data_IF_986051196669
#
_entry.id   IF_986051196669
#
_cell.length_a   1.000
_cell.length_b   1.000
_cell.length_c   1.000
_cell.angle_alpha   90.00
_cell.angle_beta   90.00
_cell.angle_gamma   90.00
#
_symmetry.space_group_name_H-M   'P 1'
#
loop_
_entity.id
_entity.type
_entity.pdbx_description
1 polymer ?
#
# COMPACT_ATOMS: atom_id res chain seq x y z
N UNK A 1 10.94 32.27 -10.22
CA UNK A 1 10.20 32.10 -11.59
C UNK A 1 10.37 30.49 -11.91
N UNK A 2 8.89 29.82 -11.38
CA UNK A 2 8.54 29.04 -11.00
C UNK A 2 8.82 28.33 -12.25
N UNK A 3 9.64 27.11 -13.05
CA UNK A 3 9.42 26.08 -14.03
C UNK A 3 7.99 25.90 -14.23
N UNK A 4 7.07 25.64 -15.61
CA UNK A 4 5.69 25.31 -15.26
C UNK A 4 6.15 23.66 -15.35
N UNK A 5 5.19 23.19 -14.33
CA UNK A 5 5.43 21.80 -14.19
C UNK A 5 4.84 21.04 -15.25
N UNK A 6 5.69 20.41 -16.47
CA UNK A 6 5.17 19.49 -17.51
C UNK A 6 4.13 19.00 -16.88
N UNK A 7 2.83 18.70 -17.86
CA UNK A 7 1.71 18.42 -17.59
C UNK A 7 2.06 16.91 -17.79
N UNK A 8 1.44 15.89 -16.54
CA UNK A 8 1.79 14.34 -17.05
C UNK A 8 1.40 13.62 -18.59
N UNK A 9 1.80 13.48 -20.04
CA UNK A 9 1.84 13.00 -20.74
C UNK A 9 0.58 12.01 -20.86
N UNK A 10 -0.64 12.57 -21.66
CA UNK A 10 -1.74 11.62 -22.00
C UNK A 10 -1.47 9.86 -22.02
N UNK A 11 -0.16 9.47 -22.64
CA UNK A 11 0.70 8.13 -22.18
C UNK A 11 0.43 7.49 -20.81
N UNK A 12 0.69 8.62 -19.66
CA UNK A 12 1.54 7.98 -18.99
C UNK A 12 0.11 8.28 -17.78
N UNK A 13 -1.03 8.72 -17.72
CA UNK A 13 -2.44 9.07 -17.83
C UNK A 13 -2.79 7.71 -16.85
N UNK A 14 -3.33 7.69 -15.69
CA UNK A 14 -3.55 6.38 -15.15
C UNK A 14 -4.62 6.69 -14.33
N UNK A 15 -5.46 5.46 -14.60
CA UNK A 15 -6.91 5.78 -13.81
C UNK A 15 -6.84 6.22 -12.28
N UNK A 16 -7.60 7.23 -11.84
CA UNK A 16 -7.38 7.38 -10.22
C UNK A 16 -8.24 5.73 -9.75
N UNK A 17 -7.11 5.93 -8.21
CA UNK A 17 -8.00 4.75 -7.36
C UNK A 17 -9.27 5.55 -6.31
N UNK A 18 -10.24 4.86 -6.32
CA UNK A 18 -11.31 5.01 -5.76
C UNK A 18 -11.96 3.74 -4.52
N UNK A 19 -11.73 4.69 -2.96
CA UNK A 19 -12.08 3.45 -2.44
C UNK A 19 -12.86 4.56 -0.95
N UNK A 20 -14.16 3.90 -0.46
CA UNK A 20 -14.98 4.35 0.29
C UNK A 20 -15.70 5.73 0.01
N UNK A 21 -15.52 6.60 -1.45
CA UNK A 21 -15.71 7.33 -2.09
C UNK A 21 -15.08 8.44 -1.88
N UNK A 22 -13.27 8.14 -2.01
CA UNK A 22 -12.24 9.15 -1.70
C UNK A 22 -11.63 8.55 -3.24
N UNK A 23 -11.33 9.54 -3.65
CA UNK A 23 -10.72 9.13 -5.12
C UNK A 23 -9.42 9.57 -5.08
N UNK A 24 -8.18 9.25 -5.19
CA UNK A 24 -6.67 9.18 -5.07
C UNK A 24 -6.02 9.10 -6.61
N UNK A 25 -4.83 9.97 -6.65
CA UNK A 25 -4.28 9.50 -7.42
C UNK A 25 -3.14 9.58 -7.25
N UNK A 26 -2.32 9.09 -6.03
CA UNK A 26 -1.26 8.27 -5.66
C UNK A 26 -1.64 7.07 -4.63
N UNK A 27 -0.61 6.21 -5.02
CA UNK A 27 -1.00 4.78 -4.67
C UNK A 27 -0.42 4.30 -4.02
N UNK A 28 0.53 5.24 -3.35
CA UNK A 28 1.45 5.17 -2.03
C UNK A 28 0.42 5.78 -0.46
N UNK A 29 0.12 4.62 0.09
CA UNK A 29 -0.51 5.24 1.25
C UNK A 29 0.47 5.18 2.52
N UNK A 30 0.35 6.44 3.33
CA UNK A 30 1.29 6.26 4.13
C UNK A 30 0.90 6.29 5.72
N UNK A 31 1.64 5.62 7.15
CA UNK A 31 1.57 5.64 8.21
C UNK A 31 2.09 6.84 9.00
N UNK A 32 2.07 7.18 10.27
CA UNK A 32 2.70 8.14 10.74
C UNK A 32 3.37 7.73 11.80
N UNK A 33 3.53 6.66 12.43
CA UNK A 33 3.84 6.35 13.51
C UNK A 33 5.82 5.88 13.01
N UNK A 34 6.51 6.17 14.12
CA UNK A 34 8.54 5.94 14.59
C UNK A 34 9.12 7.00 13.82
N UNK A 35 8.32 7.92 13.03
CA UNK A 35 9.05 9.22 12.96
C UNK A 35 9.80 9.85 14.19
N UNK A 36 11.16 10.45 13.96
CA UNK A 36 11.56 11.51 15.16
C UNK A 36 10.42 12.25 15.46
N UNK A 37 9.68 13.08 15.08
CA UNK A 37 9.27 14.48 15.34
C UNK A 37 8.00 14.56 14.01
N UNK A 38 7.21 16.00 14.32
CA UNK A 38 6.46 16.38 13.61
C UNK A 38 7.03 16.76 11.71
N UNK A 39 8.12 17.66 12.50
CA UNK A 39 8.51 18.18 11.29
C UNK A 39 8.94 16.95 10.12
N UNK A 40 9.79 15.81 10.53
CA UNK A 40 10.32 14.26 9.75
C UNK A 40 9.04 13.75 9.42
N UNK A 41 8.05 14.02 10.21
CA UNK A 41 6.57 13.27 9.97
C UNK A 41 5.74 14.06 8.18
N UNK A 42 6.11 15.57 8.94
CA UNK A 42 5.47 16.15 7.24
C UNK A 42 6.12 16.20 6.18
N UNK A 43 7.49 16.25 6.37
CA UNK A 43 8.45 16.21 5.19
C UNK A 43 8.50 15.11 4.57
N UNK A 44 8.29 13.72 5.19
CA UNK A 44 8.12 12.56 4.40
C UNK A 44 6.48 12.07 3.95
N UNK A 45 5.51 12.79 4.48
CA UNK A 45 4.46 12.99 3.64
C UNK A 45 4.30 13.40 2.64
N UNK A 46 5.05 14.97 2.46
CA UNK A 46 5.17 15.82 1.36
C UNK A 46 6.29 14.91 0.31
N UNK A 47 6.55 14.56 0.62
CA UNK A 47 8.06 14.20 -0.14
C UNK A 47 7.53 12.90 -1.07
N UNK A 48 7.03 11.97 -0.54
CA UNK A 48 6.10 10.45 -0.88
C UNK A 48 5.20 10.82 -1.97
N UNK A 49 4.05 11.91 -1.25
CA UNK A 49 3.20 12.32 -2.44
C UNK A 49 2.20 11.79 -1.74
N UNK A 50 1.86 11.23 -0.77
CA UNK A 50 0.67 10.18 -0.17
C UNK A 50 -0.58 11.28 -0.08
N UNK A 51 -1.65 10.87 -0.28
CA UNK A 51 -2.77 10.99 -0.43
C UNK A 51 -3.73 10.48 0.87
N UNK A 52 -3.34 9.70 1.43
CA UNK A 52 -3.55 8.46 2.53
C UNK A 52 -2.85 8.46 3.34
N UNK A 53 -3.55 8.99 4.20
CA UNK A 53 -2.38 9.13 5.87
C UNK A 53 -3.20 8.32 6.67
N UNK A 54 -2.21 7.13 7.51
CA UNK A 54 -2.84 6.59 8.40
C UNK A 54 -2.61 7.00 9.99
N UNK A 55 -3.33 6.53 10.85
CA UNK A 55 -3.51 7.24 12.28
C UNK A 55 -3.81 6.17 13.08
N UNK A 56 -2.71 5.88 14.10
CA UNK A 56 -3.24 5.33 15.05
C UNK A 56 -4.48 6.08 16.17
N UNK A 57 -5.54 5.61 15.98
CA UNK A 57 -6.24 6.29 17.17
C UNK A 57 -6.05 6.23 18.90
N UNK A 58 -4.74 5.24 18.83
CA UNK A 58 -4.97 5.56 20.15
C UNK A 58 -3.43 6.47 20.62
N UNK A 59 -3.52 6.80 19.55
CA UNK A 59 -1.89 7.97 19.65
C UNK A 59 -2.51 9.24 19.47
N UNK A 60 -3.65 9.54 19.32
CA UNK A 60 -4.07 11.24 18.85
C UNK A 60 -4.34 11.47 20.48
N UNK A 61 -3.42 12.82 20.86
CA UNK A 61 -4.05 13.42 21.82
C UNK A 61 -5.32 14.05 21.62
N UNK A 62 -6.59 13.44 22.74
CA UNK A 62 -7.53 13.97 22.68
C UNK A 62 -7.59 15.68 23.68
N UNK A 63 -6.47 15.39 24.36
CA UNK A 63 -6.66 16.76 25.68
C UNK A 63 -5.92 18.10 25.05
N UNK A 64 -5.66 17.97 23.61
CA UNK A 64 -4.98 19.08 23.27
C UNK A 64 -3.76 19.75 24.03
N UNK A 65 -3.50 18.99 25.18
CA UNK A 65 -2.06 20.07 25.83
C UNK A 65 -1.05 19.26 24.81
N UNK A 66 -0.19 18.94 24.13
CA UNK A 66 0.70 18.53 23.09
C UNK A 66 0.71 19.19 21.97
N UNK A 67 1.80 18.76 21.20
CA UNK A 67 1.85 18.15 19.65
C UNK A 67 1.10 17.27 19.57
N UNK A 68 0.52 17.62 18.75
CA UNK A 68 -0.67 16.13 17.89
C UNK A 68 0.21 15.88 16.84
N UNK A 69 0.10 14.60 16.52
CA UNK A 69 0.48 13.97 15.38
C UNK A 69 -0.36 14.55 14.21
N UNK A 70 -1.68 15.03 14.49
CA UNK A 70 -2.35 15.99 13.53
C UNK A 70 -1.73 16.74 13.42
N UNK A 71 -0.93 17.37 13.54
CA UNK A 71 -0.63 18.90 13.03
C UNK A 71 0.70 18.82 12.08
N UNK A 72 1.13 17.43 11.90
CA UNK A 72 1.79 17.03 10.76
C UNK A 72 0.85 16.90 9.27
N UNK A 73 -0.57 16.68 9.60
CA UNK A 73 -1.10 16.76 8.17
C UNK A 73 -1.92 17.80 8.08
N UNK A 74 -2.08 17.57 6.56
CA UNK A 74 -2.43 18.86 5.67
C UNK A 74 -3.68 18.52 5.11
N UNK A 75 -4.54 18.79 6.26
CA UNK A 75 -6.21 18.49 6.15
C UNK A 75 -6.97 18.52 4.13
N UNK A 76 -6.46 19.57 3.77
CA UNK A 76 -7.34 19.66 2.67
C UNK A 76 -5.92 18.62 1.51
N UNK A 77 -5.42 18.06 1.70
CA UNK A 77 -4.38 17.21 0.83
C UNK A 77 -4.43 15.98 1.43
N UNK A 78 -5.02 15.51 2.49
CA UNK A 78 -4.66 14.18 3.44
C UNK A 78 -6.02 13.38 3.50
N UNK A 79 -6.33 12.85 3.28
CA UNK A 79 -7.36 11.64 3.66
C UNK A 79 -6.64 10.95 5.31
N UNK A 80 -7.28 11.59 5.91
CA UNK A 80 -6.97 10.44 7.33
C UNK A 80 -7.85 8.97 7.07
N UNK A 81 -6.91 7.96 7.34
CA UNK A 81 -7.42 6.60 7.55
C UNK A 81 -7.03 6.86 9.23
N UNK A 82 -7.87 6.22 10.10
CA UNK A 82 -8.02 5.66 11.34
C UNK A 82 -7.78 4.36 11.21
N UNK A 83 -6.34 3.65 12.13
CA UNK A 83 -6.39 2.19 12.27
C UNK A 83 -6.76 1.83 13.51
N UNK A 84 -7.07 0.81 13.60
CA UNK A 84 -7.62 -0.25 15.16
C UNK A 84 -5.79 -0.93 15.50
N UNK A 85 -5.20 0.09 15.09
CA UNK A 85 -3.69 -0.95 15.32
C UNK A 85 -3.68 -0.96 17.04
N UNK A 86 -3.16 -2.47 17.55
CA UNK A 86 -2.62 -2.71 18.48
C UNK A 86 -4.00 -3.62 19.48
N UNK A 87 -5.34 -3.86 18.67
CA UNK A 87 -6.61 -4.30 19.04
C UNK A 87 -6.49 -6.34 18.86
N UNK A 88 -6.63 -6.94 20.01
CA UNK A 88 -6.43 -8.30 19.49
C UNK A 88 -7.68 -9.13 19.98
N UNK A 89 -8.63 -8.68 19.79
CA UNK A 89 -10.15 -9.36 19.71
C UNK A 89 -11.04 -8.23 18.48
N UNK A 90 -12.23 -8.38 18.24
CA UNK A 90 -13.22 -7.59 17.28
C UNK A 90 -13.83 -6.87 18.02
N UNK A 91 -13.94 -7.05 19.35
CA UNK A 91 -14.97 -6.14 20.06
C UNK A 91 -14.45 -4.91 20.36
N UNK A 92 -12.90 -5.63 20.45
CA UNK A 92 -12.29 -4.01 21.17
C UNK A 92 -11.24 -3.13 19.83
N UNK A 93 -11.41 -4.04 18.29
CA UNK A 93 -11.31 -2.92 17.13
C UNK A 93 -12.56 -2.22 16.72
N UNK A 94 -13.48 -3.32 17.25
CA UNK A 94 -14.89 -1.99 16.67
C UNK A 94 -14.86 -0.60 17.84
N UNK A 95 -14.81 -0.96 18.98
CA UNK A 95 -14.94 -0.12 20.04
C UNK A 95 -14.27 1.24 19.13
N UNK A 96 -13.02 0.70 18.98
CA UNK A 96 -11.69 1.70 18.51
C UNK A 96 -12.27 2.44 17.37
N UNK A 97 -12.67 2.01 16.13
CA UNK A 97 -13.52 1.90 15.22
C UNK A 97 -14.35 3.12 15.82
N UNK A 98 -15.31 3.21 16.64
CA UNK A 98 -16.27 4.04 16.91
C UNK A 98 -15.92 5.50 16.99
N UNK A 99 -14.74 4.96 18.06
CA UNK A 99 -14.25 6.34 18.83
C UNK A 99 -13.57 6.84 17.56
N UNK A 100 -12.99 6.62 16.92
CA UNK A 100 -11.88 7.23 15.80
C UNK A 100 -13.36 7.76 14.65
N UNK A 101 -14.20 7.16 14.75
CA UNK A 101 -15.79 8.19 13.91
C UNK A 101 -15.67 8.75 14.45
N UNK A 102 -16.01 9.28 15.48
CA UNK A 102 -16.34 10.28 16.42
C UNK A 102 -15.78 11.58 17.05
N UNK A 103 -14.50 10.75 16.72
CA UNK A 103 -13.21 11.80 17.01
C UNK A 103 -12.81 12.73 15.98
N UNK A 104 -12.63 11.62 14.50
CA UNK A 104 -11.85 12.61 13.39
C UNK A 104 -13.19 12.57 12.05
N UNK A 105 -14.21 12.48 12.51
CA UNK A 105 -15.91 12.88 11.74
C UNK A 105 -15.62 11.75 10.25
N UNK A 106 -15.05 10.49 10.22
CA UNK A 106 -14.98 9.95 9.00
C UNK A 106 -14.93 8.05 9.38
N UNK A 107 -16.05 7.89 8.36
CA UNK A 107 -16.39 6.61 8.28
C UNK A 107 -15.23 6.05 7.75
N UNK A 108 -14.42 6.07 7.00
CA UNK A 108 -13.27 5.24 7.20
C UNK A 108 -12.18 4.95 8.01
N UNK A 109 -12.08 3.36 7.77
CA UNK A 109 -11.65 2.75 8.89
C UNK A 109 -10.51 1.40 8.72
N UNK A 110 -8.92 1.57 8.65
CA UNK A 110 -8.14 0.63 8.24
C UNK A 110 -8.53 -0.53 9.72
N UNK A 111 -8.83 -1.74 9.56
CA UNK A 111 -9.24 -2.69 10.39
C UNK A 111 -8.23 -3.46 10.92
N UNK A 112 -7.64 -3.70 11.65
CA UNK A 112 -6.65 -4.55 12.27
C UNK A 112 -7.20 -5.35 13.77
N UNK A 113 -6.98 -6.70 13.22
CA UNK A 113 -7.49 -7.39 14.68
C UNK A 113 -6.20 -8.06 14.47
N UNK A 114 -5.34 -8.08 15.41
CA UNK A 114 -3.92 -9.03 15.71
C UNK A 114 -4.33 -10.51 16.29
N UNK A 115 -3.54 -11.29 16.10
CA UNK A 115 -3.28 -12.93 16.82
C UNK A 115 -2.62 -12.53 17.98
N UNK A 116 -1.12 -12.12 17.91
CA UNK A 116 -0.29 -12.59 18.51
C UNK A 116 0.50 -11.02 18.80
N UNK A 117 0.89 -10.45 19.81
CA UNK A 117 1.74 -9.61 20.07
C UNK A 117 3.34 -9.93 19.76
N UNK A 118 3.80 -11.00 18.94
CA UNK A 118 4.95 -11.32 18.60
C UNK A 118 5.20 -11.26 16.81
N UNK A 119 4.62 -11.88 16.26
CA UNK A 119 4.15 -11.82 15.42
C UNK A 119 3.36 -10.62 14.24
N UNK A 120 2.61 -9.96 15.14
CA UNK A 120 1.64 -9.06 14.39
C UNK A 120 0.86 -9.47 13.46
N UNK A 121 0.48 -10.76 13.42
CA UNK A 121 0.04 -10.99 11.63
C UNK A 121 -2.01 -11.06 12.22
N UNK A 122 -2.49 -11.55 11.02
CA UNK A 122 -4.24 -10.98 11.48
C UNK A 122 -4.78 -12.25 12.42
N UNK A 123 -5.80 -11.71 13.18
CA UNK A 123 -6.46 -13.19 13.64
C UNK A 123 -7.39 -13.78 12.03
N UNK A 124 -7.80 -13.95 11.62
CA UNK A 124 -8.64 -14.67 10.47
C UNK A 124 -10.35 -14.26 11.40
N UNK A 125 -10.36 -14.84 12.04
CA UNK A 125 -12.11 -15.07 12.98
C UNK A 125 -12.00 -13.27 13.39
N UNK A 126 -11.43 -13.16 14.37
CA UNK A 126 -11.76 -11.76 14.77
C UNK A 126 -12.15 -10.76 13.44
N UNK A 127 -10.91 -10.65 12.32
CA UNK A 127 -11.32 -9.98 11.47
C UNK A 127 -12.31 -9.79 10.42
N UNK A 128 -12.69 -11.47 10.41
CA UNK A 128 -13.83 -11.28 9.81
C UNK A 128 -15.41 -10.93 10.65
N UNK A 129 -15.38 -11.04 11.88
CA UNK A 129 -16.62 -10.50 12.70
C UNK A 129 -16.48 -9.40 13.04
N UNK A 130 -15.33 -8.81 13.04
CA UNK A 130 -14.77 -6.98 12.95
C UNK A 130 -15.66 -6.28 12.01
N UNK A 131 -15.23 -7.22 10.57
CA UNK A 131 -15.85 -6.72 9.30
C UNK A 131 -17.12 -6.37 9.03
N UNK A 132 -17.65 -7.67 9.53
CA UNK A 132 -19.32 -7.14 9.40
C UNK A 132 -19.81 -6.59 10.20
N UNK A 133 -19.45 -6.56 11.67
CA UNK A 133 -20.54 -5.35 11.89
C UNK A 133 -19.75 -4.22 12.09
N UNK A 134 -18.78 -3.55 11.63
CA UNK A 134 -18.21 -2.16 11.25
C UNK A 134 -19.03 -1.68 9.72
N UNK A 135 -19.18 -2.86 8.55
CA UNK A 135 -20.01 -2.81 7.58
C UNK A 135 -21.22 -2.49 7.57
N UNK A 136 -22.24 -3.30 8.93
CA UNK A 136 -22.98 -3.11 9.18
C UNK A 136 -23.70 -1.81 9.99
N UNK A 137 -22.24 -1.59 10.41
CA UNK A 137 -22.57 -0.50 11.08
C UNK A 137 -22.10 1.25 10.24
N UNK A 138 -21.84 1.33 8.74
CA UNK A 138 -22.11 1.87 7.76
C UNK A 138 -20.69 2.41 7.50
N UNK A 139 -19.69 1.91 8.27
CA UNK A 139 -18.14 2.12 7.83
C UNK A 139 -17.64 1.50 6.54
N UNK A 140 -16.56 2.25 5.97
CA UNK A 140 -15.56 2.53 4.78
C UNK A 140 -14.75 1.40 5.29
N UNK A 141 -14.16 -0.41 5.37
CA UNK A 141 -13.82 -0.47 6.02
C UNK A 141 -12.47 -1.15 5.18
N UNK A 142 -11.51 -0.66 5.19
CA UNK A 142 -10.21 -1.52 4.36
C UNK A 142 -9.37 -2.65 5.53
N UNK A 143 -9.59 -3.52 5.26
CA UNK A 143 -9.20 -4.68 5.66
C UNK A 143 -7.88 -5.03 5.96
N UNK A 144 -7.03 -4.92 7.01
CA UNK A 144 -6.12 -5.67 6.78
C UNK A 144 -5.60 -6.87 7.19
N UNK A 145 -5.53 -8.25 6.31
CA UNK A 145 -5.56 -9.41 6.79
C UNK A 145 -4.00 -10.21 6.37
N UNK A 146 -4.05 -11.54 6.36
CA UNK A 146 -2.99 -12.67 5.99
C UNK A 146 -3.32 -12.29 4.02
N UNK A 147 -2.33 -13.05 3.45
CA UNK A 147 -2.19 -13.41 2.14
C UNK A 147 -2.94 -14.25 1.24
N UNK A 148 -3.74 -15.19 2.58
CA UNK A 148 -4.56 -15.77 2.22
C UNK A 148 -5.49 -15.61 0.98
N UNK A 149 -5.92 -15.51 -0.41
CA UNK A 149 -6.85 -15.14 -1.50
C UNK A 149 -8.25 -15.63 -0.83
N UNK A 150 -8.48 -16.63 -0.35
CA UNK A 150 -10.07 -17.42 0.12
C UNK A 150 -10.55 -16.26 1.36
N UNK A 151 -9.25 -15.84 2.44
CA UNK A 151 -9.80 -14.91 3.43
C UNK A 151 -10.39 -13.50 3.07
N UNK A 152 -9.46 -13.40 1.61
CA UNK A 152 -9.56 -11.84 0.91
C UNK A 152 -10.86 -11.94 0.07
N UNK A 153 -11.51 -12.94 0.29
CA UNK A 153 -12.58 -13.07 -0.93
C UNK A 153 -14.00 -12.77 0.10
N UNK A 154 -13.55 -13.87 1.53
CA UNK A 154 -14.98 -13.27 2.15
C UNK A 154 -14.62 -11.94 2.64
N UNK A 155 -13.78 -11.58 2.62
CA UNK A 155 -13.66 -10.31 3.54
C UNK A 155 -14.37 -9.10 2.25
N UNK A 156 -14.18 -9.01 1.40
CA UNK A 156 -14.93 -8.44 0.09
C UNK A 156 -16.45 -8.96 0.16
N UNK A 157 -16.78 -9.78 0.17
CA UNK A 157 -18.00 -10.62 0.21
C UNK A 157 -18.73 -9.98 1.56
N UNK A 158 -18.21 -9.67 2.35
CA UNK A 158 -18.88 -9.04 3.71
C UNK A 158 -18.98 -7.50 3.50
N UNK A 159 -18.41 -6.91 2.34
CA UNK A 159 -18.74 -5.30 2.39
C UNK A 159 -17.63 -4.72 2.29
N UNK A 160 -15.99 -5.25 2.42
CA UNK A 160 -14.89 -4.25 2.71
C UNK A 160 -14.75 -3.63 1.35
N UNK A 161 -14.52 -2.16 1.46
CA UNK A 161 -13.79 -1.51 0.41
C UNK A 161 -12.70 -1.66 -0.11
N UNK A 162 -11.35 -2.14 0.59
CA UNK A 162 -10.72 -3.02 0.61
C UNK A 162 -9.91 -4.13 1.10
N UNK A 163 -9.31 -4.83 0.62
CA UNK A 163 -8.65 -5.54 0.87
C UNK A 163 -7.24 -5.29 1.27
N UNK A 164 -6.66 -5.42 1.85
CA UNK A 164 -5.16 -5.39 2.23
C UNK A 164 -4.26 -6.64 3.16
N UNK A 165 -3.99 -7.05 2.34
CA UNK A 165 -3.05 -8.56 2.55
C UNK A 165 -1.41 -8.06 3.02
N UNK A 166 -1.10 -8.73 4.02
CA UNK A 166 0.12 -8.72 4.71
C UNK A 166 1.12 -8.64 3.48
N UNK A 167 2.27 -8.03 3.06
CA UNK A 167 3.12 -8.43 2.12
C UNK A 167 4.51 -9.82 3.21
N UNK A 168 4.39 -9.22 4.05
CA UNK A 168 5.07 -9.72 5.16
C UNK A 168 4.95 -8.98 6.49
N UNK A 169 5.48 -9.65 7.80
CA UNK A 169 5.06 -9.39 9.61
C UNK A 169 4.92 -7.86 9.20
N UNK A 170 4.26 -6.63 10.46
CA UNK A 170 4.52 -5.63 10.34
C UNK A 170 5.92 -5.24 11.27
N UNK A 171 6.40 -4.15 10.36
CA UNK A 171 7.76 -4.06 10.45
C UNK A 171 8.95 -4.95 10.25
N UNK A 172 8.56 -6.20 9.68
CA UNK A 172 9.73 -7.55 9.06
C UNK A 172 10.78 -6.51 8.23
N UNK A 173 10.66 -5.58 7.20
CA UNK A 173 11.42 -5.03 6.42
C UNK A 173 11.42 -6.30 5.01
N UNK A 174 10.72 -7.33 5.90
CA UNK A 174 10.94 -8.55 4.54
C UNK A 174 10.75 -8.53 2.82
N UNK A 175 9.50 -7.80 2.65
CA UNK A 175 9.16 -7.21 1.13
C UNK A 175 7.67 -8.37 0.90
N UNK A 176 7.30 -8.74 -0.16
CA UNK A 176 6.31 -9.54 -0.55
C UNK A 176 7.11 -11.25 -0.65
N UNK A 177 6.79 -11.73 0.26
CA UNK A 177 7.14 -12.85 0.74
C UNK A 177 6.68 -13.82 -0.23
N UNK A 178 5.27 -13.66 -0.26
CA UNK A 178 4.37 -14.60 -1.17
C UNK A 178 3.56 -13.79 -2.56
N UNK A 179 4.32 -13.63 -3.55
CA UNK A 179 3.70 -13.03 -4.72
C UNK A 179 2.72 -13.66 -5.10
N UNK A 180 2.57 -14.73 -5.27
CA UNK A 180 2.05 -15.88 -5.64
C UNK A 180 0.30 -15.67 -5.49
N UNK A 181 0.27 -16.09 -4.20
CA UNK A 181 -0.82 -15.60 -3.38
C UNK A 181 -1.67 -14.02 -3.53
N UNK A 182 -0.51 -13.29 -3.44
CA UNK A 182 -1.24 -12.02 -3.80
C UNK A 182 -1.57 -11.83 -5.01
N UNK A 183 -1.13 -12.40 -6.55
CA UNK A 183 -1.38 -12.84 -7.54
C UNK A 183 -3.02 -13.44 -7.36
N UNK A 184 -2.75 -14.63 -7.31
CA UNK A 184 -4.33 -15.13 -7.18
C UNK A 184 -5.72 -14.33 -6.17
N UNK A 185 -4.99 -13.17 -5.17
CA UNK A 185 -6.41 -12.19 -4.33
C UNK A 185 -6.70 -11.95 -5.61
N UNK A 186 -6.06 -11.03 -5.98
CA UNK A 186 -5.76 -9.80 -7.18
C UNK A 186 -6.67 -10.40 -9.03
N UNK A 187 -6.63 -11.82 -8.99
CA UNK A 187 -7.42 -12.50 -9.63
C UNK A 187 -8.86 -12.64 -9.08
N UNK A 188 -9.28 -12.80 -7.62
CA UNK A 188 -10.78 -13.23 -7.29
C UNK A 188 -11.16 -12.12 -6.64
N UNK A 189 -10.61 -11.12 -5.81
CA UNK A 189 -11.48 -10.28 -5.39
C UNK A 189 -11.98 -8.91 -6.29
N UNK A 190 -13.05 -8.56 -5.69
CA UNK A 190 -13.36 -7.23 -7.02
C UNK A 190 -13.45 -5.51 -6.41
N UNK A 191 -12.55 -5.92 -5.14
CA UNK A 191 -12.43 -4.57 -4.90
C UNK A 191 -10.83 -4.19 -4.42
N UNK A 192 -10.45 -3.09 -4.50
CA UNK A 192 -8.84 -2.89 -4.66
C UNK A 192 -8.20 -3.72 -3.43
N UNK A 193 -6.95 -4.17 -3.92
CA UNK A 193 -5.97 -5.02 -3.29
C UNK A 193 -4.73 -3.86 -2.92
N UNK A 194 -4.32 -3.58 -1.80
CA UNK A 194 -3.77 -2.65 -1.06
C UNK A 194 -2.63 -3.44 -0.38
N UNK A 195 -1.48 -3.78 -1.03
CA UNK A 195 -0.55 -4.20 -0.47
C UNK A 195 0.49 -4.07 1.07
N UNK A 196 -0.10 -4.16 2.09
CA UNK A 196 0.27 -3.72 3.82
C UNK A 196 1.38 -4.68 4.29
N UNK A 197 2.04 -3.62 4.99
CA UNK A 197 3.37 -4.08 6.18
C UNK A 197 3.95 -4.77 5.13
N UNK A 198 4.84 -5.10 5.97
CA UNK A 198 6.80 -5.65 5.61
C UNK A 198 7.62 -5.22 4.58
N UNK A 199 6.54 -3.83 3.94
CA UNK A 199 7.83 -3.39 2.76
C UNK A 199 8.75 -3.03 3.87
N UNK A 200 10.18 -3.28 3.25
CA UNK A 200 11.31 -2.56 3.68
C UNK A 200 12.46 -1.70 3.13
N UNK A 201 11.99 -1.72 1.23
CA UNK A 201 12.90 -0.79 0.26
C UNK A 201 11.81 -0.60 -0.90
N UNK A 202 12.23 0.58 -1.86
CA UNK A 202 11.43 0.49 -2.88
C UNK A 202 11.37 -0.42 -3.45
N UNK A 203 12.37 -1.44 -3.65
CA UNK A 203 11.89 -3.19 -4.66
C UNK A 203 10.77 -3.49 -4.30
N UNK A 204 10.34 -3.57 -3.15
CA UNK A 204 9.24 -4.29 -2.71
C UNK A 204 8.26 -3.51 -2.69
N UNK A 205 7.88 -1.97 -3.10
CA UNK A 205 7.10 -1.20 -3.75
C UNK A 205 6.76 -2.04 -5.00
N UNK A 206 7.76 -1.39 -5.98
CA UNK A 206 7.60 -1.90 -6.96
C UNK A 206 7.33 -3.29 -7.64
N UNK A 207 7.60 -3.87 -6.86
CA UNK A 207 6.95 -5.46 -7.19
C UNK A 207 5.69 -5.88 -7.20
N UNK A 208 4.95 -5.31 -5.87
CA UNK A 208 3.88 -5.24 -5.45
C UNK A 208 3.10 -4.26 -6.33
N UNK A 209 3.27 -3.36 -6.88
CA UNK A 209 2.93 -2.79 -7.83
C UNK A 209 3.05 -3.38 -8.95
N UNK A 210 3.91 -3.70 -9.78
CA UNK A 210 4.20 -4.70 -10.85
C UNK A 210 3.46 -6.02 -10.85
N UNK A 211 2.46 -6.40 -9.44
CA UNK A 211 1.91 -7.54 -9.38
C UNK A 211 0.19 -7.19 -9.81
N UNK A 212 0.25 -5.50 -10.03
CA UNK A 212 -1.45 -5.24 -10.33
C UNK A 212 -1.98 -4.70 -9.36
N UNK A 213 -0.96 -4.78 -7.91
CA UNK A 213 -1.77 -3.73 -6.64
C UNK A 213 -2.56 -2.83 -6.59
N UNK A 214 -3.44 -2.44 -6.51
CA UNK A 214 -3.87 -0.69 -6.58
C UNK A 214 -3.35 0.16 -5.97
N UNK A 215 -2.54 0.03 -4.72
CA UNK A 215 -1.84 0.38 -3.82
C UNK A 215 -0.63 0.12 -3.04
N UNK A 216 -0.09 0.43 -2.27
CA UNK A 216 0.66 -0.47 -1.51
C UNK A 216 0.44 0.61 -0.09
N UNK A 217 0.62 0.48 0.97
CA UNK A 217 0.49 0.86 2.33
C UNK A 217 1.81 0.54 3.58
N UNK A 218 2.71 1.51 3.45
CA UNK A 218 3.57 1.72 4.68
C UNK A 218 3.74 2.46 5.65
N UNK A 219 4.57 1.95 6.51
CA UNK A 219 5.11 3.27 8.03
C UNK A 219 6.56 2.91 7.98
N UNK A 220 6.79 1.61 8.58
CA UNK A 220 8.29 1.72 8.56
C UNK A 220 9.32 1.84 8.33
N UNK A 221 8.91 1.01 6.78
CA UNK A 221 10.28 1.47 6.01
C UNK A 221 10.51 2.72 5.31
N UNK A 222 9.20 3.31 5.60
CA UNK A 222 10.02 5.06 5.28
C UNK A 222 10.39 5.74 7.04
N UNK A 223 10.16 5.51 8.03
CA UNK A 223 9.82 5.84 9.65
C UNK A 223 11.46 5.55 9.88
N UNK A 224 11.78 4.30 10.04
CA UNK A 224 13.36 3.16 10.04
C UNK A 224 14.43 3.56 9.49
N UNK A 225 14.09 4.21 8.25
CA UNK A 225 15.20 4.00 7.40
C UNK A 225 16.42 4.95 7.92
N UNK A 226 17.57 4.92 7.62
CA UNK A 226 18.65 5.99 8.05
C UNK A 226 18.34 7.15 7.67
N UNK A 227 18.04 7.68 6.38
CA UNK A 227 17.59 8.76 6.03
C UNK A 227 15.99 8.46 5.60
N UNK A 228 14.72 9.03 6.16
CA UNK A 228 13.63 8.26 5.67
C UNK A 228 13.39 9.46 4.75
N UNK A 229 13.25 11.29 4.12
CA UNK A 229 13.29 11.92 3.78
C UNK A 229 13.85 11.35 2.18
N UNK A 230 15.32 10.54 2.10
CA UNK A 230 15.15 10.46 0.51
C UNK A 230 14.57 8.84 1.03
N UNK A 231 14.26 7.67 1.23
CA UNK A 231 13.26 6.73 1.92
C UNK A 231 12.01 7.29 1.26
N UNK A 232 11.55 8.16 1.45
CA UNK A 232 10.00 8.47 1.03
C UNK A 232 9.93 9.15 -0.31
N UNK A 233 10.93 9.41 -0.63
CA UNK A 233 11.16 10.11 -2.31
C UNK A 233 11.60 8.38 -3.34
N UNK A 234 12.37 7.71 -2.53
CA UNK A 234 12.76 6.21 -3.37
C UNK A 234 11.16 5.60 -3.64
N UNK A 235 10.04 5.48 -2.27
CA UNK A 235 9.07 5.00 -2.42
C UNK A 235 8.52 5.26 -3.27
N UNK A 236 7.97 6.55 -3.40
CA UNK A 236 6.83 7.16 -4.22
C UNK A 236 7.37 6.94 -5.84
N UNK A 237 8.85 6.64 -5.93
CA UNK A 237 9.03 6.97 -7.63
C UNK A 237 9.01 5.14 -7.77
N UNK A 238 9.32 4.05 -6.96
CA UNK A 238 8.88 2.79 -6.76
C UNK A 238 7.84 2.50 -7.52
N UNK A 239 6.72 3.39 -6.65
CA UNK A 239 5.40 3.01 -6.67
C UNK A 239 4.90 3.32 -8.09
N UNK A 240 5.53 4.39 -8.54
CA UNK A 240 4.99 5.03 -9.89
C UNK A 240 5.27 3.74 -11.03
N UNK A 241 6.89 4.01 -10.93
CA UNK A 241 7.51 2.70 -11.91
C UNK A 241 7.02 1.05 -11.69
N UNK A 242 6.16 0.98 -10.95
CA UNK A 242 5.74 -0.76 -10.68
C UNK A 242 4.68 -0.69 -11.29
N UNK A 243 3.88 0.52 -11.14
CA UNK A 243 2.30 1.27 -11.43
C UNK A 243 2.66 1.00 -13.32
N UNK A 244 2.99 1.69 -13.49
CA UNK A 244 3.87 2.12 -15.26
C UNK A 244 3.96 0.95 -15.52
N UNK A 245 5.04 0.11 -15.08
CA UNK A 245 5.57 -1.17 -16.09
C UNK A 245 3.87 -2.58 -15.39
N UNK A 246 3.60 -2.39 -14.85
CA UNK A 246 1.81 -3.11 -14.93
C UNK A 246 1.42 -2.58 -15.87
N UNK A 247 0.76 -1.54 -16.50
CA UNK A 247 0.21 -1.26 -16.99
C UNK A 247 0.74 -1.41 -18.30
N UNK A 248 2.23 -1.14 -18.85
CA UNK A 248 3.16 -1.21 -19.94
C UNK A 248 2.85 -2.73 -20.43
N UNK A 249 2.64 -3.71 -19.27
CA UNK A 249 2.49 -5.44 -19.65
C UNK A 249 4.37 -6.10 -19.64
N UNK A 250 4.55 -6.81 -18.59
CA UNK A 250 5.58 -7.94 -19.29
C UNK A 250 5.63 -8.43 -20.18
N UNK A 251 6.99 -8.35 -20.91
CA UNK A 251 7.11 -9.59 -21.93
C UNK A 251 7.01 -10.83 -21.53
N UNK A 252 6.51 -11.36 -21.99
CA UNK A 252 6.76 -13.11 -21.67
C UNK A 252 8.01 -13.86 -20.98
N UNK A 253 8.03 -14.13 -20.26
CA UNK A 253 9.31 -15.20 -19.76
C UNK A 253 9.57 -16.47 -20.74
N UNK A 254 10.28 -16.59 -21.35
CA UNK A 254 10.92 -17.61 -22.03
C UNK A 254 12.37 -18.76 -21.16
N UNK A 255 12.32 -19.59 -21.55
CA UNK A 255 12.77 -20.65 -20.89
C UNK A 255 14.62 -20.45 -21.76
N UNK A 256 14.51 -20.46 -23.03
CA UNK A 256 16.02 -19.83 -23.88
C UNK A 256 16.01 -18.24 -24.25
N UNK A 257 17.49 -17.86 -24.43
CA UNK A 257 17.18 -16.59 -25.09
C UNK A 257 16.44 -16.19 -26.33
N UNK A 258 16.21 -15.13 -26.76
CA UNK A 258 15.97 -14.42 -27.33
C UNK A 258 17.04 -13.28 -28.16
N UNK A 259 17.27 -13.30 -29.59
CA UNK A 259 18.38 -12.15 -29.67
C UNK A 259 17.48 -10.98 -29.75
N UNK A 260 18.04 -9.66 -29.39
CA UNK A 260 17.28 -8.24 -29.53
C UNK A 260 17.70 -7.91 -30.75
N UNK A 261 18.50 -8.27 -31.24
CA UNK A 261 18.92 -7.46 -32.68
C UNK A 261 18.03 -8.31 -33.94
N UNK A 262 17.63 -8.05 -34.58
CA UNK A 262 17.14 -8.19 -36.13
C UNK A 262 18.12 -9.23 -36.65
N UNK A 263 18.09 -10.80 -37.13
CA UNK A 263 19.08 -11.48 -38.11
C UNK A 263 18.74 -11.17 -39.38
N UNK A 264 18.17 -9.99 -39.59
CA UNK A 264 17.86 -9.45 -41.42
C UNK A 264 19.22 -8.44 -41.20
N UNK A 265 20.05 -8.37 -42.36
CA UNK A 265 20.97 -7.44 -42.63
C UNK A 265 22.20 -7.39 -42.44
N UNK A 266 22.73 -8.75 -41.44
CA UNK A 266 23.85 -9.24 -41.15
C UNK A 266 24.65 -8.82 -42.18
N UNK A 267 26.26 -8.36 -41.96
CA UNK A 267 27.08 -8.45 -42.59
C UNK A 267 27.80 -9.72 -42.79
N UNK A 268 27.07 -10.70 -43.62
CA UNK A 268 28.35 -11.69 -43.79
C UNK A 268 29.54 -11.84 -44.10
N UNK A 269 30.19 -12.07 -43.30
CA UNK A 269 31.67 -11.88 -43.36
C UNK A 269 31.86 -13.04 -44.66
N UNK A 270 32.40 -12.32 -46.01
CA UNK A 270 32.44 -13.57 -46.94
C UNK A 270 33.71 -14.59 -46.59
N UNK A 271 32.91 -15.79 -46.72
CA UNK A 271 33.86 -16.85 -46.51
C UNK A 271 34.49 -17.28 -45.56
N UNK A 272 33.67 -18.79 -44.66
CA UNK A 272 34.57 -19.77 -44.62
C UNK A 272 34.35 -20.47 -44.85
N UNK A 273 35.44 -21.53 -45.91
CA UNK A 273 35.15 -22.83 -46.80
C UNK A 273 34.69 -23.72 -45.41
N UNK A 274 33.63 -24.78 -46.24
CA UNK A 274 32.97 -25.44 -45.29
C UNK A 274 34.56 -26.36 -44.73
N UNK A 275 33.91 -27.16 -43.19
CA UNK A 275 34.89 -28.28 -43.19
C UNK A 275 34.02 -29.37 -43.06
N UNK A 276 34.19 -30.87 -43.72
CA UNK A 276 33.85 -31.30 -44.28
C UNK A 276 32.67 -32.66 -43.48
#
# INVERSE_FOLDING_TARGET
>A
MEEPRVGTPAWLADEPLTIGGHVFTSRLFVGTGKYRDVEETRDCLAISGTQCVTVAVRRVDLTGQGPSLLDALDREKHVILPNTAGCYDAASAIRTAVLARDVLGTSLVKLEVLGDPKTLLPDPVGTLEATRELVAQGFDVLVYTSDDPRLGVRLAELGARAVMPAGSPIGSGQGVLNPFAIRILLELVTVPVVVDAGVGTASDVAIAMELGAAGVLLNTGIAAARDPRRMAAAMRDACSAGRQAFLAGRIPRKLYANASSPLEGLIHAAGRPGTP
#
